data_IF_848723929291
#
_entry.id   IF_848723929291
#
_cell.length_a   1.000
_cell.length_b   1.000
_cell.length_c   1.000
_cell.angle_alpha   90.00
_cell.angle_beta   90.00
_cell.angle_gamma   90.00
#
_symmetry.space_group_name_H-M   'P 1'
#
loop_
_entity.id
_entity.type
_entity.pdbx_description
1 polymer ?
#
# COMPACT_ATOMS: atom_id res chain seq x y z
N UNK A 1 13.37 -12.79 -5.06
CA UNK A 1 13.95 -11.91 -3.93
C UNK A 1 13.85 -10.80 -4.20
N UNK A 2 13.75 -9.57 -3.37
CA UNK A 2 14.20 -8.33 -3.84
C UNK A 2 15.24 -8.09 -3.80
N UNK A 3 16.52 -7.60 -4.98
CA UNK A 3 17.66 -7.73 -4.75
C UNK A 3 18.80 -6.16 -4.02
N UNK A 4 17.62 -5.13 -4.19
CA UNK A 4 17.74 -3.82 -3.11
C UNK A 4 16.33 -2.92 -2.49
N UNK A 5 16.78 -2.22 -1.55
CA UNK A 5 14.90 -1.58 -1.15
C UNK A 5 14.38 -0.79 -2.46
N UNK A 6 13.33 -0.37 -2.12
CA UNK A 6 12.32 0.16 -2.69
C UNK A 6 12.41 -0.11 -4.44
N UNK A 7 12.41 -2.21 -4.36
CA UNK A 7 11.98 -2.56 -5.78
C UNK A 7 10.71 -3.82 -5.91
N UNK A 8 10.24 -4.11 -4.67
CA UNK A 8 9.00 -4.65 -4.20
C UNK A 8 8.84 -4.39 -3.38
N UNK A 9 7.41 -3.87 -2.85
CA UNK A 9 5.99 -3.61 -1.64
C UNK A 9 5.17 -4.80 -1.62
N UNK A 10 5.21 -5.34 -0.56
CA UNK A 10 4.04 -5.91 -0.38
C UNK A 10 3.00 -4.75 0.04
N UNK A 11 1.59 -4.99 -0.16
CA UNK A 11 1.00 -4.54 0.39
C UNK A 11 -0.70 -4.95 1.34
N UNK A 12 -1.00 -4.85 1.98
CA UNK A 12 -1.69 -5.81 3.03
C UNK A 12 -3.11 -5.01 3.86
N UNK A 13 -3.91 -4.79 3.86
CA UNK A 13 -4.75 -4.49 4.63
C UNK A 13 -5.84 -5.47 5.87
N UNK A 14 -5.92 -5.19 7.10
CA UNK A 14 -6.14 -5.80 8.06
C UNK A 14 -7.32 -4.89 8.77
N UNK A 15 -7.83 -5.39 9.61
CA UNK A 15 -9.24 -5.06 10.84
C UNK A 15 -8.79 -5.47 12.08
N UNK A 16 -8.75 -4.03 13.19
CA UNK A 16 -8.70 -3.93 14.29
C UNK A 16 -9.53 -3.64 15.19
N UNK A 17 -10.20 -4.37 15.53
CA UNK A 17 -11.32 -4.17 16.25
C UNK A 17 -11.28 -3.32 17.35
N UNK A 18 -12.46 -2.22 17.53
CA UNK A 18 -12.00 -1.07 18.97
C UNK A 18 -13.20 -1.30 19.70
N UNK A 19 -13.50 -0.38 20.55
CA UNK A 19 -14.98 -0.21 21.62
C UNK A 19 -15.64 0.74 21.20
N UNK A 20 -14.88 1.67 20.05
CA UNK A 20 -15.92 2.27 19.53
C UNK A 20 -16.04 1.87 17.77
N UNK A 21 -15.70 0.51 17.28
CA UNK A 21 -16.18 -0.07 16.06
C UNK A 21 -14.97 -0.49 15.87
N UNK A 22 -14.83 -0.81 14.73
CA UNK A 22 -13.83 -1.62 13.87
C UNK A 22 -12.87 -0.64 12.82
N UNK A 23 -11.48 -0.43 13.25
CA UNK A 23 -10.78 0.33 12.20
C UNK A 23 -10.27 -0.90 11.10
N UNK A 24 -9.86 -0.17 10.08
CA UNK A 24 -9.31 -0.82 8.74
C UNK A 24 -7.59 -0.27 9.04
N UNK A 25 -6.88 -0.94 8.64
CA UNK A 25 -5.02 -0.60 8.64
C UNK A 25 -4.53 -1.19 7.07
N UNK A 26 -4.31 -0.06 6.46
CA UNK A 26 -3.62 -0.40 5.22
C UNK A 26 -1.77 -0.20 5.94
N UNK A 27 -0.98 -1.36 4.82
CA UNK A 27 0.80 -1.01 5.71
C UNK A 27 0.72 -1.21 4.48
N UNK A 28 2.50 -0.97 3.88
CA UNK A 28 2.89 -1.44 2.75
C UNK A 28 4.65 -1.62 3.57
N UNK A 29 5.07 -2.54 2.75
CA UNK A 29 6.19 -3.26 3.36
C UNK A 29 7.47 -3.07 2.81
N UNK A 30 8.06 -2.83 2.52
CA UNK A 30 9.50 -2.94 1.82
C UNK A 30 9.90 -4.75 1.92
N UNK A 31 10.03 -5.19 1.07
CA UNK A 31 10.71 -6.78 0.83
C UNK A 31 12.16 -7.02 1.68
N UNK A 32 12.96 -6.07 1.04
CA UNK A 32 14.42 -6.42 1.18
C UNK A 32 14.60 -5.72 2.38
N UNK A 33 14.02 -4.73 2.83
CA UNK A 33 14.59 -4.33 3.94
C UNK A 33 13.76 -4.65 5.24
N UNK A 34 12.38 -5.04 5.03
CA UNK A 34 11.12 -4.78 5.69
C UNK A 34 10.95 -3.88 6.41
N UNK A 35 11.14 -3.07 6.28
CA UNK A 35 10.79 -1.75 6.85
C UNK A 35 8.96 -1.15 6.58
N UNK A 36 8.31 -1.20 7.08
CA UNK A 36 6.74 -0.68 6.95
C UNK A 36 7.48 0.80 6.15
N UNK A 37 7.25 1.03 5.09
CA UNK A 37 7.38 2.45 3.82
C UNK A 37 5.86 3.22 3.82
N UNK A 38 4.86 2.56 4.47
CA UNK A 38 3.70 3.57 4.14
C UNK A 38 2.48 2.90 5.34
N UNK A 39 1.76 3.16 5.62
CA UNK A 39 0.51 2.87 6.47
C UNK A 39 -0.72 4.11 6.30
N UNK A 40 -1.99 3.65 6.77
CA UNK A 40 -2.92 4.43 6.63
C UNK A 40 -4.44 3.81 7.44
N UNK A 41 -5.36 4.51 7.99
CA UNK A 41 -6.13 4.15 8.92
C UNK A 41 -7.60 4.73 8.60
N UNK A 42 -8.81 3.89 8.54
CA UNK A 42 -10.32 4.48 8.12
C UNK A 42 -11.10 3.49 8.97
N UNK A 43 -11.87 4.07 9.40
CA UNK A 43 -13.26 3.18 9.66
C UNK A 43 -14.22 2.70 8.98
N UNK A 44 -13.28 2.88 7.43
CA UNK A 44 -14.12 2.36 6.27
C UNK A 44 -13.18 1.68 5.00
N UNK A 45 -13.52 0.57 4.95
CA UNK A 45 -13.04 -0.13 3.99
C UNK A 45 -13.12 0.18 2.57
N UNK A 46 -12.79 1.11 1.92
CA UNK A 46 -12.50 1.76 0.70
C UNK A 46 -11.07 1.81 0.13
N UNK A 47 -11.04 1.97 -1.14
CA UNK A 47 -9.81 2.15 -2.31
C UNK A 47 -9.06 3.01 -1.41
N UNK A 48 -9.81 4.41 -1.08
CA UNK A 48 -8.89 5.16 -0.32
C UNK A 48 -8.27 5.24 0.53
N UNK A 49 -8.51 4.09 1.37
CA UNK A 49 -7.73 3.95 2.29
C UNK A 49 -5.81 2.93 2.27
N UNK A 50 -6.01 1.99 0.78
CA UNK A 50 -4.87 1.54 0.82
C UNK A 50 -4.46 2.22 -0.42
N UNK A 51 -4.44 3.44 -1.64
CA UNK A 51 -3.94 4.53 -1.99
C UNK A 51 -3.50 5.29 -1.27
N UNK A 52 -4.36 6.11 -0.09
CA UNK A 52 -3.58 6.89 0.96
C UNK A 52 -2.41 6.00 1.56
N UNK A 53 -2.60 4.64 1.82
CA UNK A 53 -1.14 4.06 2.35
C UNK A 53 -0.03 4.31 1.02
N UNK A 54 -0.21 3.90 0.11
CA UNK A 54 0.79 3.59 -1.01
C UNK A 54 0.98 4.87 -1.36
N UNK A 55 0.54 6.19 -1.57
CA UNK A 55 0.96 7.27 -1.70
C UNK A 55 1.61 7.90 -0.31
N UNK A 56 1.54 7.95 0.82
CA UNK A 56 2.44 8.29 1.92
C UNK A 56 3.84 7.24 1.73
N UNK A 57 3.22 5.84 1.10
CA UNK A 57 4.86 5.55 1.23
C UNK A 57 5.58 5.89 0.03
N UNK A 58 5.15 6.74 -1.19
CA UNK A 58 6.17 7.20 -2.25
C UNK A 58 6.36 8.43 -1.55
N UNK A 59 5.79 9.14 -1.01
CA UNK A 59 6.48 10.36 -0.76
C UNK A 59 7.39 10.54 0.29
N UNK A 60 7.55 9.11 1.19
CA UNK A 60 8.52 9.11 2.22
C UNK A 60 9.81 8.39 1.68
N UNK A 61 9.67 7.47 0.64
CA UNK A 61 10.47 6.61 0.00
C UNK A 61 11.34 6.56 -1.23
N UNK A 62 10.60 7.63 -2.24
CA UNK A 62 10.65 8.49 -3.45
C UNK A 62 11.06 7.00 -4.15
N UNK A 63 10.58 6.17 -4.49
CA UNK A 63 10.83 4.58 -5.05
C UNK A 63 11.14 5.26 -6.71
N UNK A 64 11.85 4.42 -7.38
CA UNK A 64 12.23 4.92 -8.74
C UNK A 64 11.49 3.94 -9.40
N UNK A 65 10.86 4.37 -10.55
CA UNK A 65 10.29 4.18 -11.60
C UNK A 65 10.42 2.60 -12.00
N UNK A 66 9.57 1.16 -12.06
CA UNK A 66 9.72 -0.32 -12.19
C UNK A 66 9.52 -0.53 -10.46
N UNK A 67 8.73 0.21 -9.87
CA UNK A 67 8.37 -0.92 -8.57
C UNK A 67 7.54 -1.45 -8.41
N UNK A 68 7.47 -2.78 -7.88
CA UNK A 68 6.62 -4.10 -7.71
C UNK A 68 6.00 -3.83 -6.47
N UNK A 69 4.48 -3.91 -6.87
CA UNK A 69 3.48 -3.84 -5.73
C UNK A 69 2.70 -4.87 -5.65
N UNK A 70 3.21 -5.93 -4.37
CA UNK A 70 2.17 -7.42 -4.90
C UNK A 70 0.93 -6.74 -3.36
N UNK A 71 -0.10 -6.99 -3.78
CA UNK A 71 -0.92 -7.08 -3.06
C UNK A 71 -2.06 -8.28 -3.35
N UNK A 72 -3.08 -8.93 -2.71
CA UNK A 72 -4.25 -9.60 -3.05
C UNK A 72 -4.79 -8.73 -3.76
N UNK A 73 -5.84 -9.89 -4.37
CA UNK A 73 -6.89 -9.22 -5.39
C UNK A 73 -7.78 -8.45 -4.90
N UNK A 74 -8.02 -8.05 -3.89
CA UNK A 74 -9.17 -7.54 -2.78
C UNK A 74 -9.63 -6.41 -3.99
N UNK A 75 -11.24 -5.83 -4.04
CA UNK A 75 -11.51 -4.83 -4.56
C UNK A 75 -11.11 -3.12 -4.50
N UNK A 76 -10.39 -3.32 -3.63
CA UNK A 76 -9.82 -1.69 -3.12
C UNK A 76 -8.47 -1.71 -3.91
N UNK A 77 -7.71 -2.74 -4.21
CA UNK A 77 -6.59 -2.74 -4.81
C UNK A 77 -6.88 -2.81 -6.12
N UNK A 78 -8.16 -3.74 -6.56
CA UNK A 78 -7.92 -3.94 -8.06
C UNK A 78 -9.26 -2.59 -8.63
N UNK A 79 -9.39 -1.74 -7.93
CA UNK A 79 -10.10 -0.71 -8.01
C UNK A 79 -9.52 0.28 -9.34
N UNK A 80 -10.02 0.78 -10.24
CA UNK A 80 -9.25 2.10 -11.54
C UNK A 80 -8.51 3.02 -11.32
N UNK A 81 -8.87 3.05 -9.65
CA UNK A 81 -8.13 4.24 -9.15
C UNK A 81 -6.70 4.11 -8.28
N UNK A 82 -7.24 2.78 -7.34
CA UNK A 82 -6.17 2.53 -7.46
C UNK A 82 -4.29 2.17 -8.21
N UNK A 83 -4.91 1.22 -9.09
CA UNK A 83 -4.46 0.85 -10.45
C UNK A 83 -3.95 2.16 -11.38
N UNK A 84 -4.46 3.06 -11.29
CA UNK A 84 -4.12 4.66 -11.76
C UNK A 84 -3.60 5.52 -11.38
N UNK A 85 -3.04 5.08 -10.29
CA UNK A 85 -2.19 5.68 -9.09
C UNK A 85 -0.84 5.20 -9.08
N UNK A 86 -0.87 3.61 -9.38
CA UNK A 86 0.45 2.86 -9.29
C UNK A 86 0.59 3.32 -10.95
N UNK A 87 0.18 3.29 -11.80
CA UNK A 87 0.93 4.35 -13.15
C UNK A 87 1.14 5.54 -12.93
N UNK A 88 0.92 6.08 -12.31
CA UNK A 88 1.20 7.64 -12.06
C UNK A 88 2.56 7.41 -11.62
N UNK A 89 2.92 7.01 -10.58
CA UNK A 89 4.15 7.20 -10.48
C UNK A 89 5.46 5.88 -10.65
N UNK A 90 4.63 5.12 -11.80
CA UNK A 90 5.71 4.18 -12.66
C UNK A 90 5.44 2.65 -12.22
N UNK A 91 4.89 2.89 -10.87
CA UNK A 91 4.84 1.33 -10.33
C UNK A 91 3.79 0.20 -11.43
N UNK A 92 3.76 -0.72 -10.55
CA UNK A 92 2.80 -1.89 -10.91
C UNK A 92 2.81 -3.14 -10.27
#
# INVERSE_FOLDING_TARGET
KATAPNKVWLGDMTYIPTKEGTLYLAVNIDVFSRKIVGWSMSSRMQDKLVRDCFLQACGKEHPQPGLIVHTDQGSQYTSSRYQSTLRQVGAQ
#
